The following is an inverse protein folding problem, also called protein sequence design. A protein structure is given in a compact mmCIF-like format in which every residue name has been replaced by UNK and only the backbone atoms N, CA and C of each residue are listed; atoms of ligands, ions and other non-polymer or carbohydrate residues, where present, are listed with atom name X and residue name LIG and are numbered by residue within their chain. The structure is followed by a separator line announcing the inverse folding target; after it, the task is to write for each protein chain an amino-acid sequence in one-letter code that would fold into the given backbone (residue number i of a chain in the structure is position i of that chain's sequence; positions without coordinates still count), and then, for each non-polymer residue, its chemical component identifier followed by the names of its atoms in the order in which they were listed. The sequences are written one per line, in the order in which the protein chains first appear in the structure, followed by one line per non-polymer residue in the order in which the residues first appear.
data_IF_129500342194
#
_entry.id   IF_129500342194
#
_cell.length_a   1.000
_cell.length_b   1.000
_cell.length_c   1.000
_cell.angle_alpha   90.00
_cell.angle_beta   90.00
_cell.angle_gamma   90.00
#
_symmetry.space_group_name_H-M   'P 1'
#
loop_
_entity.id
_entity.type
_entity.pdbx_description
1 polymer ?
#
# COMPACT_ATOMS: atom_id res chain seq x y z
N UNK A 1 27.04 -23.93 28.03
CA UNK A 1 26.30 -22.78 26.83
C UNK A 1 25.01 -23.58 26.44
N UNK A 2 23.69 -23.12 26.63
CA UNK A 2 23.14 -24.31 26.26
C UNK A 2 22.24 -23.20 24.84
N UNK A 3 22.34 -23.70 23.58
CA UNK A 3 21.53 -23.19 22.36
C UNK A 3 20.55 -23.30 22.52
N UNK A 4 19.12 -23.06 22.71
CA UNK A 4 17.49 -23.40 23.03
C UNK A 4 17.19 -22.85 21.04
N UNK A 5 17.08 -24.29 20.56
CA UNK A 5 16.59 -24.20 18.99
C UNK A 5 15.18 -24.81 19.02
N UNK A 6 14.23 -23.97 18.93
CA UNK A 6 12.68 -24.47 18.72
C UNK A 6 12.48 -24.80 17.36
N UNK A 7 11.96 -26.32 17.24
CA UNK A 7 11.74 -26.14 15.70
C UNK A 7 10.08 -26.22 15.72
N UNK A 8 9.43 -25.25 14.50
CA UNK A 8 8.55 -24.90 14.79
C UNK A 8 7.80 -26.57 14.47
N UNK A 9 6.91 -27.34 15.14
CA UNK A 9 6.23 -28.69 15.07
C UNK A 9 6.23 -28.86 16.75
N UNK A 10 6.84 -28.87 17.62
CA UNK A 10 6.27 -29.58 19.25
C UNK A 10 5.27 -28.90 20.16
N UNK A 11 4.03 -29.67 19.93
CA UNK A 11 2.90 -29.26 20.71
C UNK A 11 3.66 -29.72 22.20
N UNK A 12 3.69 -28.66 22.88
CA UNK A 12 3.85 -28.40 24.81
C UNK A 12 2.95 -28.59 25.23
N UNK A 13 2.72 -30.25 25.51
CA UNK A 13 2.11 -30.63 26.02
C UNK A 13 2.38 -30.20 27.66
N UNK A 14 2.08 -29.95 28.04
CA UNK A 14 1.59 -29.60 29.87
C UNK A 14 0.92 -31.23 29.79
N UNK A 15 2.43 -31.88 31.45
CA UNK A 15 1.76 -32.66 31.72
C UNK A 15 0.38 -33.20 31.90
N UNK A 16 -0.13 -34.01 32.00
CA UNK A 16 -1.47 -34.90 32.42
C UNK A 16 -1.39 -34.57 33.78
N UNK A 17 -2.37 -34.08 34.14
CA UNK A 17 -2.76 -34.37 35.66
C UNK A 17 -3.40 -36.54 35.89
N UNK A 18 -2.73 -37.09 35.96
CA UNK A 18 -3.13 -38.65 36.90
C UNK A 18 -3.64 -38.44 37.98
N UNK A 19 -4.84 -38.25 38.09
CA UNK A 19 -5.28 -38.86 39.46
C UNK A 19 -5.42 -39.96 39.55
N UNK A 20 -4.03 -40.72 40.97
CA UNK A 20 -4.35 -41.19 42.15
C UNK A 20 -4.97 -42.54 42.13
N UNK A 21 -4.59 -43.89 42.28
CA UNK A 21 -5.10 -44.71 43.54
C UNK A 21 -3.44 -45.15 44.32
N UNK A 22 -3.65 -44.98 45.61
CA UNK A 22 -3.05 -44.91 46.91
C UNK A 22 -1.78 -46.14 46.77
N UNK A 23 -0.75 -46.00 47.47
CA UNK A 23 0.22 -46.54 48.76
C UNK A 23 1.06 -46.05 49.55
N UNK A 24 1.09 -45.77 50.25
CA UNK A 24 1.99 -45.13 51.57
C UNK A 24 3.11 -45.49 51.52
N UNK A 25 4.60 -45.03 51.46
CA UNK A 25 5.69 -45.82 52.38
C UNK A 25 6.30 -44.18 52.79
N UNK A 26 6.76 -43.70 54.35
CA UNK A 26 7.43 -42.65 54.01
C UNK A 26 9.32 -42.96 53.87
N UNK A 27 9.55 -41.63 53.17
CA UNK A 27 11.18 -41.23 53.42
C UNK A 27 11.24 -39.85 53.44
N UNK A 28 11.18 -39.36 54.32
CA UNK A 28 12.21 -37.52 54.72
C UNK A 28 13.08 -37.75 53.91
N UNK A 29 13.44 -37.25 52.67
CA UNK A 29 13.95 -36.77 51.87
C UNK A 29 14.25 -35.59 50.83
N UNK A 30 14.58 -34.54 51.20
CA UNK A 30 14.38 -33.02 50.24
C UNK A 30 13.37 -32.54 49.46
N UNK A 31 12.30 -31.57 50.62
CA UNK A 31 11.85 -30.78 50.24
C UNK A 31 12.87 -29.62 49.70
N UNK A 32 13.73 -29.53 48.74
CA UNK A 32 14.62 -28.26 49.02
C UNK A 32 13.90 -27.52 47.54
N UNK A 33 12.70 -27.84 46.62
CA UNK A 33 12.39 -27.16 45.33
C UNK A 33 10.80 -27.03 45.37
N UNK A 34 10.28 -26.85 46.62
CA UNK A 34 9.22 -26.89 46.37
C UNK A 34 7.90 -25.60 45.88
N UNK A 35 8.87 -24.49 45.94
CA UNK A 35 8.85 -23.33 45.03
C UNK A 35 9.86 -22.62 43.85
N UNK A 36 10.15 -23.37 43.05
CA UNK A 36 10.99 -22.86 41.93
C UNK A 36 10.47 -21.85 40.99
N UNK A 37 10.78 -20.64 41.39
CA UNK A 37 9.83 -19.46 40.83
C UNK A 37 10.70 -19.25 39.84
N UNK A 38 10.63 -18.74 38.44
CA UNK A 38 11.39 -18.79 37.68
C UNK A 38 10.99 -16.95 37.32
N UNK A 39 11.69 -16.07 38.24
CA UNK A 39 11.72 -14.54 38.27
C UNK A 39 12.09 -13.60 36.77
N UNK A 40 13.17 -14.31 35.83
CA UNK A 40 13.49 -13.29 34.85
C UNK A 40 14.35 -14.85 33.90
N UNK A 41 13.86 -14.45 32.64
CA UNK A 41 14.37 -15.24 31.30
C UNK A 41 15.10 -14.50 30.51
N UNK A 42 16.32 -14.16 30.28
CA UNK A 42 16.88 -13.34 28.85
C UNK A 42 17.43 -14.44 27.85
N UNK A 43 17.11 -14.14 27.07
CA UNK A 43 17.64 -15.12 25.44
C UNK A 43 18.56 -13.77 24.99
N UNK A 44 19.90 -13.82 24.45
CA UNK A 44 20.27 -13.19 24.07
C UNK A 44 20.76 -12.85 22.38
N UNK A 45 20.00 -14.47 21.73
CA UNK A 45 19.56 -14.33 20.55
C UNK A 45 18.80 -15.29 19.95
N UNK A 46 17.66 -14.74 19.58
CA UNK A 46 16.53 -15.74 19.40
C UNK A 46 16.57 -15.70 18.21
N UNK A 47 16.40 -17.17 17.23
CA UNK A 47 16.52 -17.55 15.61
C UNK A 47 15.35 -18.50 15.56
N UNK A 48 14.38 -17.74 14.63
CA UNK A 48 13.28 -18.71 13.95
C UNK A 48 13.04 -18.30 12.75
N UNK A 49 13.71 -19.47 11.91
CA UNK A 49 13.53 -19.67 10.41
C UNK A 49 12.27 -19.95 10.03
N UNK A 50 11.70 -18.84 8.70
CA UNK A 50 10.71 -18.78 8.22
C UNK A 50 10.14 -19.93 7.67
N UNK A 51 9.35 -20.34 7.48
CA UNK A 51 8.85 -22.04 7.24
C UNK A 51 6.68 -22.06 7.54
N UNK A 52 6.22 -23.32 6.42
CA UNK A 52 4.56 -23.34 7.10
C UNK A 52 4.32 -23.33 8.33
N UNK A 53 5.25 -23.83 9.45
CA UNK A 53 4.89 -23.79 10.68
C UNK A 53 4.59 -22.79 10.87
N UNK A 54 5.88 -21.72 10.47
CA UNK A 54 5.53 -20.46 10.91
C UNK A 54 4.89 -19.23 10.18
N UNK A 55 3.62 -19.96 9.53
CA UNK A 55 3.15 -19.24 8.12
C UNK A 55 4.13 -18.38 7.40
N UNK A 56 5.19 -18.83 7.09
CA UNK A 56 6.59 -17.77 6.80
C UNK A 56 7.09 -16.47 7.41
N UNK A 57 6.70 -16.90 8.55
CA UNK A 57 7.54 -15.43 9.71
C UNK A 57 8.66 -16.34 10.24
N UNK A 58 9.57 -15.19 10.58
CA UNK A 58 10.92 -15.37 10.87
C UNK A 58 11.52 -14.39 11.95
N UNK A 59 12.14 -14.88 12.66
CA UNK A 59 13.28 -13.88 13.51
C UNK A 59 14.66 -13.96 13.55
N UNK A 60 15.99 -13.22 13.68
CA UNK A 60 17.26 -13.63 13.34
C UNK A 60 17.58 -12.34 14.18
N UNK A 61 18.51 -12.77 15.66
CA UNK A 61 19.49 -11.83 16.31
C UNK A 61 18.64 -10.94 17.06
N UNK A 62 17.22 -11.44 17.47
CA UNK A 62 16.49 -10.90 18.29
C UNK A 62 16.81 -11.39 19.83
N UNK A 63 16.91 -10.12 20.94
CA UNK A 63 17.44 -10.46 22.28
C UNK A 63 15.92 -10.32 22.92
N UNK A 64 15.56 -11.11 23.81
CA UNK A 64 14.37 -10.76 24.68
C UNK A 64 14.75 -10.94 26.29
N UNK A 65 14.03 -10.39 27.04
CA UNK A 65 13.89 -10.57 28.56
C UNK A 65 12.34 -10.20 28.87
N UNK A 66 11.92 -11.75 29.40
CA UNK A 66 10.74 -12.15 29.91
C UNK A 66 10.80 -12.30 31.44
N UNK A 67 9.60 -11.35 31.89
CA UNK A 67 9.70 -11.68 33.52
C UNK A 67 8.30 -11.68 33.93
N UNK A 68 8.35 -13.46 34.27
CA UNK A 68 6.89 -13.93 34.77
C UNK A 68 6.55 -13.33 36.10
N UNK A 69 5.23 -13.52 36.45
CA UNK A 69 4.69 -13.60 37.23
C UNK A 69 3.47 -14.56 37.93
N UNK A 70 2.86 -14.60 39.03
CA UNK A 70 1.73 -15.04 39.46
C UNK A 70 0.37 -14.76 38.14
N UNK A 71 0.43 -13.22 38.16
CA UNK A 71 -0.84 -13.27 36.99
C UNK A 71 -0.33 -12.70 35.95
N UNK A 72 1.15 -12.33 35.35
CA UNK A 72 0.93 -12.16 34.19
C UNK A 72 2.28 -12.40 33.69
N UNK A 73 3.15 -12.56 32.52
CA UNK A 73 4.59 -11.83 31.92
C UNK A 73 4.45 -11.18 31.18
N UNK A 74 5.75 -10.63 31.11
CA UNK A 74 5.99 -8.79 31.07
C UNK A 74 7.27 -9.68 30.08
N UNK A 75 7.18 -9.16 28.73
CA UNK A 75 8.31 -8.80 27.49
C UNK A 75 8.65 -7.95 27.02
N UNK A 76 10.05 -8.36 26.92
CA UNK A 76 10.84 -6.63 25.82
C UNK A 76 11.77 -7.55 25.14
N UNK A 77 11.70 -7.38 23.47
CA UNK A 77 12.35 -8.22 22.41
C UNK A 77 13.16 -6.70 21.71
N UNK A 78 14.58 -6.92 21.73
CA UNK A 78 15.35 -6.19 21.44
C UNK A 78 16.19 -6.42 20.15
N UNK A 79 16.26 -5.43 18.96
CA UNK A 79 16.86 -5.80 18.21
C UNK A 79 16.76 -6.62 17.12
N UNK A 80 17.50 -7.23 15.84
CA UNK A 80 17.28 -7.71 15.07
C UNK A 80 16.06 -8.04 13.69
N UNK A 81 16.09 -9.23 13.23
CA UNK A 81 15.50 -8.62 12.02
C UNK A 81 14.34 -9.61 12.07
N UNK A 82 13.25 -8.83 11.66
CA UNK A 82 11.98 -9.87 11.19
C UNK A 82 11.64 -10.11 9.86
N UNK A 83 11.26 -11.31 9.61
CA UNK A 83 10.68 -11.83 8.41
C UNK A 83 9.64 -12.04 8.26
N UNK A 84 8.67 -11.48 7.32
CA UNK A 84 7.54 -11.05 6.43
C UNK A 84 7.14 -11.89 5.60
N UNK A 85 6.28 -12.69 5.67
CA UNK A 85 5.60 -13.07 4.04
C UNK A 85 4.60 -12.17 3.62
N UNK A 86 4.72 -10.95 4.39
CA UNK A 86 3.44 -9.89 3.87
C UNK A 86 4.16 -9.14 2.97
N UNK A 87 4.48 -9.34 1.47
CA UNK A 87 5.02 -8.59 0.33
C UNK A 87 5.19 -6.88 0.95
N UNK A 88 4.23 -5.84 1.90
CA UNK A 88 4.35 -4.49 1.97
C UNK A 88 5.21 -4.23 3.28
N UNK A 89 5.41 -5.16 4.42
CA UNK A 89 6.12 -5.72 5.54
C UNK A 89 7.26 -5.58 5.05
N UNK A 90 7.65 -6.87 4.40
CA UNK A 90 9.04 -7.40 3.97
C UNK A 90 9.67 -7.98 5.00
N UNK A 91 10.94 -7.93 4.77
CA UNK A 91 11.90 -7.73 6.00
C UNK A 91 12.12 -6.22 6.47
N UNK A 92 12.19 -6.55 8.28
CA UNK A 92 12.43 -5.43 8.97
C UNK A 92 13.20 -5.13 9.84
N UNK A 93 13.77 -4.01 10.62
CA UNK A 93 14.57 -4.20 11.62
C UNK A 93 13.45 -4.07 12.69
N UNK A 94 14.00 -4.98 13.81
CA UNK A 94 13.46 -4.52 15.02
C UNK A 94 14.16 -3.71 15.62
N UNK A 95 13.79 -2.50 16.21
CA UNK A 95 14.05 -1.81 17.69
C UNK A 95 13.94 -2.04 18.38
N UNK A 96 12.44 -2.45 19.08
CA UNK A 96 11.96 -2.78 20.18
C UNK A 96 10.30 -3.32 20.06
N UNK A 97 10.17 -4.27 20.35
CA UNK A 97 9.02 -4.62 21.33
C UNK A 97 8.31 -4.42 22.54
N UNK A 98 7.70 -4.31 23.43
CA UNK A 98 7.11 -4.36 24.85
C UNK A 98 6.19 -4.83 24.46
N UNK A 99 5.57 -5.44 25.48
CA UNK A 99 3.91 -5.95 26.18
C UNK A 99 4.45 -6.94 26.97
N UNK A 100 2.60 -7.42 27.28
CA UNK A 100 2.40 -8.05 28.47
C UNK A 100 1.27 -9.43 28.07
N UNK A 101 0.87 -10.29 28.63
CA UNK A 101 0.48 -11.06 28.45
C UNK A 101 -0.02 -10.96 29.98
N UNK A 102 -1.31 -11.40 29.97
CA UNK A 102 -2.37 -11.44 30.99
C UNK A 102 -3.37 -12.52 30.68
N UNK A 103 -3.62 -13.79 31.06
CA UNK A 103 -4.52 -14.83 30.40
C UNK A 103 -5.93 -14.18 30.57
N UNK A 104 -6.32 -13.98 29.56
CA UNK A 104 -6.21 -14.59 27.91
C UNK A 104 -5.52 -13.52 26.78
N UNK A 105 -5.42 -12.40 27.74
CA UNK A 105 -4.80 -11.05 26.77
C UNK A 105 -3.54 -10.90 26.56
N UNK A 106 -3.19 -10.86 25.30
CA UNK A 106 -1.93 -9.71 25.30
C UNK A 106 -1.85 -8.72 24.35
N UNK A 107 -1.18 -7.95 25.22
CA UNK A 107 -1.16 -6.53 25.10
C UNK A 107 -0.01 -6.12 24.47
N UNK A 108 0.10 -5.22 23.54
CA UNK A 108 1.47 -4.97 22.68
C UNK A 108 1.16 -3.29 22.94
N UNK A 109 2.47 -3.14 23.89
CA UNK A 109 2.47 -1.49 24.45
C UNK A 109 3.21 -0.51 23.13
N UNK A 110 3.94 -1.38 22.58
CA UNK A 110 4.99 -1.11 21.46
C UNK A 110 5.31 -1.91 20.45
N UNK A 111 5.42 -1.37 19.39
CA UNK A 111 6.46 -2.36 18.48
C UNK A 111 6.88 -0.97 17.56
N UNK A 112 8.29 -1.35 18.01
CA UNK A 112 9.29 -0.13 16.37
C UNK A 112 9.56 -0.85 15.53
N UNK A 113 9.72 -0.83 14.39
CA UNK A 113 9.87 -1.21 13.36
C UNK A 113 11.05 -0.20 12.76
N UNK A 114 12.28 -0.56 11.88
CA UNK A 114 12.67 -0.24 10.62
C UNK A 114 12.69 -0.50 9.48
N UNK A 115 12.05 0.00 8.50
CA UNK A 115 12.14 -0.50 7.30
C UNK A 115 13.58 -0.81 6.34
N UNK A 116 13.37 -1.85 5.55
CA UNK A 116 14.65 -1.87 5.10
C UNK A 116 15.26 -0.82 4.27
N UNK A 117 14.53 -0.16 3.42
CA UNK A 117 14.70 0.98 2.78
C UNK A 117 14.37 2.72 2.91
N UNK A 118 13.93 2.32 4.47
CA UNK A 118 14.05 3.25 5.47
C UNK A 118 12.92 3.77 5.70
N UNK A 119 12.48 4.35 6.62
CA UNK A 119 11.09 4.49 7.00
C UNK A 119 10.67 4.12 8.62
N UNK A 120 10.04 4.02 9.32
CA UNK A 120 9.86 3.59 10.69
C UNK A 120 8.14 3.37 10.75
N UNK A 121 7.49 2.36 11.79
CA UNK A 121 6.72 1.62 11.82
C UNK A 121 6.62 1.41 13.27
N UNK A 122 5.49 1.94 13.46
CA UNK A 122 5.20 1.76 15.32
C UNK A 122 3.71 1.06 15.33
N UNK A 123 3.19 0.14 16.08
CA UNK A 123 2.28 -1.00 16.33
C UNK A 123 1.98 -0.71 17.54
N UNK A 124 0.95 -0.79 18.35
CA UNK A 124 0.08 -1.36 19.47
C UNK A 124 -1.00 -1.50 19.69
N UNK A 125 -1.11 -2.45 21.04
CA UNK A 125 -2.78 -2.87 20.77
C UNK A 125 -2.82 -4.00 21.72
N UNK A 126 -3.92 -4.62 21.58
CA UNK A 126 -4.52 -5.73 22.43
C UNK A 126 -5.10 -6.70 21.39
N UNK A 127 -4.82 -8.45 21.74
CA UNK A 127 -5.39 -9.22 20.66
C UNK A 127 -6.28 -10.04 22.21
N UNK A 128 -7.15 -10.90 22.27
CA UNK A 128 -7.30 -11.67 23.04
C UNK A 128 -7.65 -12.90 21.50
N UNK A 129 -6.58 -14.06 21.62
CA UNK A 129 -6.52 -15.47 21.09
C UNK A 129 -7.75 -15.86 21.17
N UNK A 130 -8.44 -16.48 20.57
CA UNK A 130 -9.68 -17.52 20.63
C UNK A 130 -10.00 -17.75 19.18
N UNK A 131 -10.73 -18.61 19.27
CA UNK A 131 -11.47 -19.18 17.63
C UNK A 131 -11.99 -18.19 17.24
N UNK A 132 -12.54 -17.03 17.36
CA UNK A 132 -12.74 -15.81 17.09
C UNK A 132 -12.10 -14.83 17.65
N UNK A 133 -10.98 -14.74 17.20
CA UNK A 133 -9.85 -13.41 17.35
C UNK A 133 -10.63 -11.97 17.81
N UNK A 134 -10.46 -11.47 18.74
CA UNK A 134 -10.80 -10.13 19.53
C UNK A 134 -9.50 -9.36 19.04
N UNK A 135 -9.39 -7.86 18.30
CA UNK A 135 -8.21 -7.55 18.45
C UNK A 135 -8.69 -5.94 18.40
N UNK A 136 -8.05 -4.93 19.33
CA UNK A 136 -7.46 -3.37 19.47
C UNK A 136 -6.35 -2.66 19.08
N UNK A 137 -6.56 -1.61 18.03
CA UNK A 137 -4.57 -1.43 18.20
C UNK A 137 -4.56 -0.39 17.06
N UNK A 138 -3.36 0.30 17.07
CA UNK A 138 -2.89 0.87 16.34
C UNK A 138 -1.65 1.12 15.65
N UNK A 139 -1.48 1.45 14.98
CA UNK A 139 -0.66 1.06 13.61
C UNK A 139 -0.30 2.34 12.96
N UNK A 140 1.21 3.31 13.27
CA UNK A 140 1.30 4.36 12.71
C UNK A 140 2.96 3.92 12.02
N UNK A 141 3.35 5.21 10.69
CA UNK A 141 4.23 4.72 9.97
C UNK A 141 4.61 5.96 9.39
N UNK A 142 6.15 6.52 8.74
CA UNK A 142 6.51 7.07 8.70
C UNK A 142 7.24 7.18 7.79
N UNK A 143 7.52 7.85 6.61
CA UNK A 143 7.90 7.70 5.67
C UNK A 143 8.30 6.13 4.98
N UNK A 144 7.69 5.45 5.09
CA UNK A 144 7.27 3.93 4.76
C UNK A 144 7.59 3.66 3.41
N UNK A 145 8.41 2.64 2.62
CA UNK A 145 7.99 2.70 1.92
C UNK A 145 7.27 1.93 0.57
N UNK A 146 6.64 2.58 -0.42
CA UNK A 146 5.79 1.62 -1.12
C UNK A 146 6.12 0.36 -1.65
N UNK A 147 5.00 -0.72 -1.14
CA UNK A 147 5.31 -1.95 -1.65
C UNK A 147 5.12 -1.96 -3.36
N UNK A 148 5.89 -2.53 -3.80
CA UNK A 148 6.05 -2.62 -5.48
C UNK A 148 6.75 -1.23 -5.89
N UNK A 149 7.12 -0.55 -5.17
CA UNK A 149 7.61 1.38 -5.38
C UNK A 149 6.47 1.99 -6.11
N UNK A 150 5.65 1.68 -6.35
CA UNK A 150 4.89 2.63 -7.25
C UNK A 150 3.06 2.28 -6.88
N UNK A 151 2.26 3.45 -6.17
CA UNK A 151 0.76 2.95 -6.10
C UNK A 151 0.65 3.63 -7.78
N UNK A 152 -0.40 3.01 -8.40
CA UNK A 152 -1.25 2.98 -9.59
C UNK A 152 -2.62 2.08 -9.57
N UNK A 153 -3.60 3.27 -9.85
CA UNK A 153 -4.81 2.66 -10.10
C UNK A 153 -5.36 2.96 -11.84
N UNK A 154 -4.29 2.57 -12.66
CA UNK A 154 -4.35 3.05 -13.75
C UNK A 154 -4.57 4.09 -14.20
N UNK A 155 -4.58 5.21 -13.11
CA UNK A 155 -4.45 6.99 -13.79
C UNK A 155 -2.78 7.58 -13.43
N UNK A 156 -2.41 6.82 -12.38
CA UNK A 156 -0.92 7.57 -12.44
C UNK A 156 0.30 6.59 -11.76
N UNK A 157 1.30 6.88 -11.70
CA UNK A 157 2.52 6.10 -11.00
C UNK A 157 2.98 7.02 -10.47
N UNK A 158 3.23 6.76 -8.99
CA UNK A 158 3.36 7.94 -7.91
C UNK A 158 4.53 7.06 -7.13
N UNK A 159 5.61 7.14 -7.28
CA UNK A 159 6.86 6.92 -6.36
C UNK A 159 7.17 8.06 -5.71
N UNK A 160 6.62 7.72 -4.30
CA UNK A 160 6.61 8.25 -3.07
C UNK A 160 7.06 7.25 -1.55
N UNK A 161 7.37 8.12 -0.49
CA UNK A 161 7.13 6.95 0.56
C UNK A 161 5.38 7.73 1.55
N UNK A 162 5.04 6.49 2.14
CA UNK A 162 4.00 7.16 2.54
C UNK A 162 4.45 7.27 4.21
N UNK A 163 3.89 8.50 4.83
CA UNK A 163 3.11 8.10 5.97
C UNK A 163 1.58 8.44 6.24
N UNK A 164 1.18 7.90 7.87
CA UNK A 164 0.36 7.69 7.70
C UNK A 164 -0.14 6.55 9.73
N UNK A 165 -1.53 6.55 9.31
CA UNK A 165 -1.85 6.03 10.88
C UNK A 165 -3.12 5.02 9.91
N UNK A 166 -3.33 3.73 11.00
CA UNK A 166 -4.13 3.01 11.17
C UNK A 166 -4.70 2.61 12.53
N UNK A 167 -6.45 2.79 12.75
CA UNK A 167 -6.75 2.42 14.20
C UNK A 167 -7.70 1.13 13.63
N UNK A 168 -7.34 -0.01 14.35
CA UNK A 168 -8.00 -1.21 14.59
C UNK A 168 -8.93 -0.84 15.47
N UNK A 169 -10.28 -1.11 15.14
CA UNK A 169 -11.41 -0.60 15.93
C UNK A 169 -12.01 -2.20 16.51
N UNK A 170 -12.07 -3.26 15.96
CA UNK A 170 -12.13 -4.47 16.23
C UNK A 170 -11.96 -5.46 15.02
N UNK A 171 -11.77 -6.72 15.43
CA UNK A 171 -11.77 -7.87 14.09
C UNK A 171 -13.83 -8.61 14.47
N UNK A 172 -14.03 -8.26 13.17
CA UNK A 172 -15.77 -8.99 13.28
C UNK A 172 -15.57 -9.98 12.00
N UNK A 173 -16.12 -10.68 12.43
CA UNK A 173 -16.29 -12.50 11.63
C UNK A 173 -15.14 -12.72 10.98
N UNK A 174 -13.69 -12.19 11.98
CA UNK A 174 -12.08 -12.70 11.11
C UNK A 174 -11.70 -11.88 10.30
N UNK A 175 -12.45 -10.85 9.98
CA UNK A 175 -12.22 -9.53 8.96
C UNK A 175 -11.86 -8.19 9.81
N UNK A 176 -10.42 -7.71 9.74
CA UNK A 176 -10.60 -6.41 10.66
C UNK A 176 -11.63 -5.13 10.37
N UNK A 177 -12.12 -4.23 11.04
CA UNK A 177 -12.75 -3.11 10.92
C UNK A 177 -12.23 -1.82 11.48
N UNK A 178 -12.02 -0.99 11.05
CA UNK A 178 -11.20 0.14 11.24
C UNK A 178 -10.83 1.27 10.22
N UNK A 179 -10.21 2.64 10.84
CA UNK A 179 -10.10 4.05 10.10
C UNK A 179 -8.53 4.26 9.78
N UNK A 180 -8.18 4.38 8.71
CA UNK A 180 -6.76 5.65 9.13
C UNK A 180 -6.80 6.20 7.85
N UNK A 181 -5.70 7.02 7.71
CA UNK A 181 -5.15 8.15 6.84
C UNK A 181 -4.18 8.12 6.67
N UNK A 182 -3.38 8.28 5.31
CA UNK A 182 -2.65 8.50 5.04
C UNK A 182 -1.66 9.73 4.06
N UNK A 183 -0.45 9.88 3.81
CA UNK A 183 -0.31 10.74 3.30
C UNK A 183 0.66 10.53 2.41
N UNK A 184 1.21 10.62 0.79
CA UNK A 184 2.32 10.49 0.46
C UNK A 184 2.96 11.43 0.53
N UNK A 185 4.53 11.05 0.68
CA UNK A 185 5.77 12.18 0.97
C UNK A 185 7.00 12.19 -0.26
N UNK A 186 7.09 13.17 -0.48
CA UNK A 186 8.34 13.11 -1.49
C UNK A 186 7.38 12.33 -2.69
N UNK A 187 6.25 12.50 -3.31
CA UNK A 187 5.59 12.16 -4.26
C UNK A 187 6.01 12.78 -5.41
N UNK A 188 5.97 12.01 -6.62
CA UNK A 188 6.06 12.65 -7.91
C UNK A 188 4.94 11.94 -8.54
N UNK A 189 4.19 12.47 -9.85
CA UNK A 189 3.46 12.10 -10.83
C UNK A 189 4.29 11.93 -11.68
N UNK A 190 4.08 10.36 -12.37
CA UNK A 190 5.11 9.76 -13.16
C UNK A 190 3.48 9.61 -14.24
N UNK A 191 4.30 10.21 -15.64
CA UNK A 191 3.56 8.83 -16.64
C UNK A 191 4.03 7.37 -16.06
N UNK A 192 3.13 6.46 -16.59
CA UNK A 192 3.15 5.38 -16.48
C UNK A 192 3.84 4.73 -17.62
N UNK A 193 4.31 3.44 -17.36
CA UNK A 193 5.13 2.57 -18.91
C UNK A 193 4.47 2.65 -20.15
N UNK A 194 4.64 3.76 -20.58
CA UNK A 194 3.79 4.70 -21.79
C UNK A 194 2.57 5.22 -21.67
N UNK A 195 2.50 6.00 -22.98
CA UNK A 195 1.67 6.89 -23.49
C UNK A 195 -0.55 6.20 -23.07
N UNK A 196 -0.48 5.46 -21.92
CA UNK A 196 -1.22 4.38 -22.10
C UNK A 196 -2.57 5.45 -20.55
N UNK A 197 -1.41 5.92 -19.80
CA UNK A 197 -2.01 6.68 -18.45
C UNK A 197 -3.03 7.89 -18.88
N UNK A 198 -3.85 8.53 -18.15
CA UNK A 198 -4.26 9.65 -18.46
C UNK A 198 -3.20 10.91 -18.67
N UNK A 199 -2.31 10.86 -17.50
CA UNK A 199 -1.25 11.91 -17.76
C UNK A 199 -0.77 11.74 -18.97
N UNK A 200 -0.61 10.74 -19.26
CA UNK A 200 0.32 10.78 -20.44
C UNK A 200 -0.15 11.08 -21.24
N UNK A 201 -1.14 10.55 -21.61
CA UNK A 201 -2.35 10.93 -22.97
C UNK A 201 -2.58 12.79 -22.57
N UNK A 202 -2.77 13.19 -21.74
CA UNK A 202 -2.54 14.87 -21.42
C UNK A 202 -1.09 15.44 -22.01
N UNK A 203 -0.28 15.02 -21.16
CA UNK A 203 1.03 15.57 -22.08
C UNK A 203 1.52 15.01 -23.15
N UNK A 204 0.59 14.11 -23.90
CA UNK A 204 0.88 13.94 -25.35
C UNK A 204 0.28 14.91 -26.29
N UNK A 205 -1.01 15.22 -25.79
CA UNK A 205 -2.40 16.12 -26.20
C UNK A 205 -1.95 17.86 -25.83
N UNK A 206 -1.41 17.92 -24.85
CA UNK A 206 -1.00 19.26 -24.95
C UNK A 206 0.45 19.72 -24.79
N UNK A 207 1.25 18.95 -24.89
CA UNK A 207 2.94 18.87 -24.95
C UNK A 207 3.78 19.63 -23.85
N UNK A 208 2.36 19.29 -22.40
CA UNK A 208 2.84 20.42 -21.24
C UNK A 208 4.19 19.62 -20.44
N UNK A 209 5.26 19.71 -20.25
CA UNK A 209 6.58 19.28 -19.91
C UNK A 209 6.16 19.09 -18.25
N UNK A 210 5.42 19.98 -18.16
CA UNK A 210 5.46 19.49 -16.38
C UNK A 210 4.37 18.42 -15.78
N UNK A 211 3.35 18.01 -17.09
CA UNK A 211 2.74 17.11 -16.12
C UNK A 211 4.04 15.63 -15.99
N UNK A 212 5.16 15.88 -16.42
CA UNK A 212 5.79 14.70 -16.05
C UNK A 212 6.84 14.80 -15.17
N UNK A 213 6.58 14.16 -13.95
CA UNK A 213 7.65 14.17 -12.91
C UNK A 213 7.10 15.14 -12.11
N UNK A 214 5.76 15.93 -11.97
CA UNK A 214 5.78 17.04 -11.05
C UNK A 214 5.31 16.39 -9.79
N UNK A 215 6.09 16.89 -8.81
CA UNK A 215 6.02 17.20 -7.55
C UNK A 215 4.72 16.91 -7.06
N UNK A 216 4.12 16.55 -6.28
CA UNK A 216 2.57 16.71 -5.51
C UNK A 216 3.07 17.32 -4.26
N UNK A 217 2.23 18.43 -4.01
CA UNK A 217 2.58 19.10 -2.67
C UNK A 217 1.54 18.55 -1.31
N UNK A 218 0.73 18.47 -2.30
CA UNK A 218 -0.47 17.14 -1.16
C UNK A 218 -0.96 16.10 -1.94
N UNK A 219 -0.62 15.16 -1.16
CA UNK A 219 -1.25 13.77 -1.54
C UNK A 219 -1.38 12.95 -0.47
N UNK A 220 -3.35 12.66 0.27
CA UNK A 220 -3.74 12.38 1.39
C UNK A 220 -5.09 11.71 0.82
N UNK A 221 -5.80 10.36 1.97
CA UNK A 221 -6.58 10.15 1.83
C UNK A 221 -6.89 9.23 3.36
N UNK A 222 -8.59 9.59 3.58
CA UNK A 222 -8.86 8.22 4.90
C UNK A 222 -9.51 7.62 3.96
N UNK A 223 -9.20 6.54 4.85
CA UNK A 223 -10.34 5.10 4.64
C UNK A 223 -10.80 4.33 5.46
N UNK A 224 -12.04 3.77 5.18
CA UNK A 224 -12.36 2.53 6.25
C UNK A 224 -12.52 1.02 5.46
N UNK A 225 -12.16 0.74 6.95
CA UNK A 225 -12.52 -0.54 6.37
C UNK A 225 -13.24 -1.44 7.32
N UNK A 226 -14.32 -2.62 6.34
CA UNK A 226 -15.19 -3.29 7.24
C UNK A 226 -15.42 -4.13 5.95
N UNK A 227 -15.80 -5.15 6.80
CA UNK A 227 -16.23 -6.67 6.06
C UNK A 227 -16.40 -6.65 4.72
N UNK A 228 -15.26 -7.18 4.07
CA UNK A 228 -15.66 -7.25 2.43
C UNK A 228 -15.96 -5.77 1.81
N UNK A 229 -15.80 -4.85 2.42
CA UNK A 229 -15.07 -3.78 2.11
C UNK A 229 -14.16 -2.85 2.50
N UNK A 230 -13.49 -1.73 1.43
CA UNK A 230 -12.75 -0.27 1.50
C UNK A 230 -13.11 0.51 1.23
N UNK A 231 -13.30 1.82 1.96
CA UNK A 231 -13.78 3.15 1.49
C UNK A 231 -12.97 3.73 1.55
N UNK A 232 -12.58 4.47 0.22
CA UNK A 232 -11.18 5.56 0.51
C UNK A 232 -11.91 6.46 0.18
N UNK A 233 -11.72 7.65 0.72
CA UNK A 233 -12.60 8.71 0.91
C UNK A 233 -11.73 10.18 0.96
N UNK A 234 -12.01 11.80 0.80
CA UNK A 234 -11.11 12.63 1.06
C UNK A 234 -9.70 12.61 0.63
N UNK A 235 -10.00 11.71 -0.76
CA UNK A 235 -8.48 11.88 -1.72
C UNK A 235 -8.17 12.60 -1.89
N UNK A 236 -7.28 13.61 -1.93
CA UNK A 236 -6.97 14.83 -2.37
C UNK A 236 -5.21 14.65 -2.70
N UNK A 237 -5.04 14.95 -4.39
CA UNK A 237 -3.89 14.65 -4.83
C UNK A 237 -3.38 16.11 -5.16
N UNK A 238 -2.90 17.33 -5.30
CA UNK A 238 -2.46 18.38 -5.67
C UNK A 238 -0.81 18.95 -6.18
N UNK A 239 -0.46 19.23 -7.00
CA UNK A 239 -0.08 19.70 -7.83
C UNK A 239 -0.21 21.37 -8.33
N UNK A 240 0.39 22.24 -7.32
CA UNK A 240 -0.37 23.91 -7.30
C UNK A 240 0.03 24.56 -8.38
N UNK A 241 -0.90 24.94 -9.28
CA UNK A 241 -1.01 25.53 -10.20
C UNK A 241 -0.55 24.80 -11.86
N UNK A 242 -1.04 23.37 -11.58
CA UNK A 242 -0.51 22.42 -12.75
C UNK A 242 -2.41 21.51 -12.55
N UNK A 243 -2.04 20.68 -11.72
CA UNK A 243 -3.46 20.13 -11.52
C UNK A 243 -4.13 19.68 -10.33
N UNK A 244 -5.11 19.15 -9.91
CA UNK A 244 -5.60 18.82 -8.67
C UNK A 244 -6.72 17.92 -9.07
N UNK A 245 -6.37 16.69 -7.98
CA UNK A 245 -7.74 15.60 -8.14
C UNK A 245 -8.17 15.33 -7.03
N UNK A 246 -9.56 15.22 -6.48
CA UNK A 246 -10.54 14.83 -5.37
C UNK A 246 -11.15 13.99 -5.55
N UNK A 247 -11.48 13.40 -4.81
CA UNK A 247 -12.49 12.24 -4.93
C UNK A 247 -13.00 11.30 -3.72
N UNK A 248 -13.32 10.15 -3.83
CA UNK A 248 -13.34 8.97 -3.27
C UNK A 248 -13.51 7.43 -4.19
N UNK A 249 -13.69 6.83 -3.46
CA UNK A 249 -13.53 5.29 -4.01
C UNK A 249 -13.99 4.07 -3.09
N UNK A 250 -14.28 3.00 -3.57
CA UNK A 250 -14.98 2.11 -3.07
C UNK A 250 -14.40 0.87 -3.64
N UNK A 251 -13.67 -0.25 -2.75
CA UNK A 251 -13.34 -1.69 -2.97
C UNK A 251 -14.74 -2.99 -2.35
N UNK A 252 -15.27 -3.58 -3.17
CA UNK A 252 -16.07 -4.31 -2.50
C UNK A 252 -15.17 -5.66 -3.25
N UNK A 253 -14.57 -6.53 -2.62
CA UNK A 253 -13.48 -7.58 -2.86
C UNK A 253 -12.49 -7.11 -3.91
N UNK A 254 -12.53 -7.45 -5.18
CA UNK A 254 -11.77 -6.81 -6.29
C UNK A 254 -12.40 -5.84 -7.25
N UNK A 255 -13.35 -5.62 -7.07
CA UNK A 255 -14.46 -4.55 -7.87
C UNK A 255 -14.01 -3.36 -7.13
N UNK A 256 -13.80 -2.33 -8.16
CA UNK A 256 -13.02 -1.11 -7.89
C UNK A 256 -14.32 -0.11 -8.66
N UNK A 257 -14.71 0.91 -7.62
CA UNK A 257 -15.76 1.59 -8.17
C UNK A 257 -15.33 2.93 -7.45
N UNK A 258 -16.00 4.18 -8.09
CA UNK A 258 -15.49 5.46 -8.01
C UNK A 258 -15.72 6.62 -8.66
N UNK A 259 -15.47 7.52 -8.13
CA UNK A 259 -15.53 9.36 -8.91
C UNK A 259 -14.03 9.93 -8.08
N UNK A 260 -13.25 10.53 -9.47
CA UNK A 260 -12.91 11.50 -9.28
C UNK A 260 -12.83 12.51 -10.15
N UNK A 261 -12.91 14.10 -9.33
CA UNK A 261 -12.79 15.34 -10.13
C UNK A 261 -11.04 15.73 -10.11
N UNK A 262 -11.05 15.79 -11.51
CA UNK A 262 -10.08 16.08 -12.19
C UNK A 262 -9.61 17.18 -12.55
N UNK A 263 -8.43 18.45 -11.74
CA UNK A 263 -8.64 19.66 -12.22
C UNK A 263 -7.74 19.63 -13.00
N UNK A 264 -7.77 20.98 -14.01
CA UNK A 264 -6.39 21.63 -14.41
C UNK A 264 -6.15 22.60 -14.68
N UNK A 265 -4.92 23.25 -14.62
CA UNK A 265 -4.83 24.64 -14.81
C UNK A 265 -5.49 25.37 -15.52
N UNK A 266 -6.12 26.86 -15.69
CA UNK A 266 -7.03 27.03 -16.43
C UNK A 266 -6.33 26.78 -18.13
N UNK A 267 -5.49 27.31 -18.34
CA UNK A 267 -4.92 27.62 -19.97
C UNK A 267 -4.72 25.95 -20.21
N UNK A 268 -4.31 25.27 -19.47
CA UNK A 268 -4.28 23.99 -20.05
C UNK A 268 -5.23 23.37 -19.97
N UNK A 269 -6.16 23.37 -19.33
CA UNK A 269 -7.66 22.82 -19.14
C UNK A 269 -8.58 23.43 -20.22
N UNK A 270 -8.73 24.45 -20.77
CA UNK A 270 -9.08 25.02 -21.87
C UNK A 270 -8.98 24.52 -23.24
N UNK A 271 -7.28 24.06 -23.10
CA UNK A 271 -6.36 23.61 -24.63
C UNK A 271 -6.88 22.01 -24.60
N UNK A 272 -6.98 21.79 -23.37
CA UNK A 272 -7.55 20.14 -23.71
C UNK A 272 -9.15 20.43 -24.05
N UNK A 273 -9.70 20.86 -23.62
CA UNK A 273 -11.40 21.07 -23.94
C UNK A 273 -11.41 21.75 -25.73
N UNK A 274 -11.05 22.69 -25.74
CA UNK A 274 -10.53 22.91 -27.27
C UNK A 274 -9.88 21.74 -28.29
N UNK A 275 -9.41 20.69 -27.88
CA UNK A 275 -8.73 19.29 -28.98
C UNK A 275 -9.39 18.41 -28.53
N UNK A 276 -10.22 18.28 -27.58
CA UNK A 276 -11.39 17.70 -27.29
C UNK A 276 -12.86 18.13 -28.20
N UNK A 277 -12.80 19.10 -28.42
CA UNK A 277 -14.31 19.30 -29.00
C UNK A 277 -15.09 19.80 -27.57
N UNK A 278 -14.80 20.25 -27.10
CA UNK A 278 -15.66 20.81 -26.02
C UNK A 278 -16.22 19.41 -25.14
N UNK A 279 -15.68 18.39 -25.36
CA UNK A 279 -16.56 16.84 -24.47
C UNK A 279 -15.92 16.73 -23.24
N UNK A 280 -14.24 17.14 -22.89
CA UNK A 280 -13.50 17.46 -21.51
C UNK A 280 -13.51 18.56 -21.16
N UNK A 281 -13.39 18.44 -19.66
CA UNK A 281 -12.82 20.35 -18.77
C UNK A 281 -13.48 21.23 -19.17
N UNK A 282 -14.77 21.40 -19.39
CA UNK A 282 -15.73 22.42 -19.69
C UNK A 282 -16.29 23.16 -18.85
N UNK A 283 -16.23 22.34 -17.73
CA UNK A 283 -16.55 23.10 -16.16
C UNK A 283 -15.23 23.78 -15.62
N UNK A 284 -15.41 25.20 -15.23
CA UNK A 284 -14.65 25.87 -14.04
C UNK A 284 -14.90 25.86 -12.53
N UNK A 285 -13.95 25.73 -11.74
CA UNK A 285 -14.28 25.49 -10.65
C UNK A 285 -12.69 25.83 -9.84
N UNK A 286 -12.71 26.63 -8.97
CA UNK A 286 -11.78 27.19 -7.87
C UNK A 286 -10.35 27.54 -9.11
N UNK A 287 -10.25 28.01 -9.97
CA UNK A 287 -9.55 28.27 -11.17
C UNK A 287 -9.15 27.26 -11.79
N UNK A 288 -9.39 25.50 -11.97
CA UNK A 288 -9.24 24.94 -12.53
C UNK A 288 -10.42 24.71 -13.51
N UNK A 289 -10.04 24.15 -14.21
CA UNK A 289 -10.92 23.42 -15.64
C UNK A 289 -11.08 22.23 -15.33
N UNK A 290 -11.97 21.56 -15.05
CA UNK A 290 -12.60 19.94 -14.09
C UNK A 290 -13.30 19.50 -14.72
N UNK A 291 -13.04 18.12 -14.26
CA UNK A 291 -13.61 16.96 -15.48
C UNK A 291 -13.72 15.65 -13.99
N UNK A 292 -15.07 15.42 -14.53
CA UNK A 292 -15.97 14.28 -13.65
C UNK A 292 -15.29 13.11 -14.21
N UNK A 293 -14.40 11.93 -13.59
CA UNK A 293 -13.81 10.87 -14.10
C UNK A 293 -14.86 9.85 -13.27
N UNK A 294 -15.20 9.14 -13.85
CA UNK A 294 -15.71 8.07 -13.17
C UNK A 294 -14.87 6.31 -13.06
N UNK A 295 -14.61 6.06 -12.32
CA UNK A 295 -14.06 4.78 -12.04
C UNK A 295 -14.52 3.62 -11.92
N UNK A 296 -13.65 2.52 -12.30
CA UNK A 296 -14.54 1.25 -12.49
C UNK A 296 -13.43 0.22 -12.81
N UNK A 297 -14.12 -0.93 -13.01
CA UNK A 297 -13.04 -2.09 -13.15
C UNK A 297 -12.75 -2.74 -11.91
N UNK A 298 -11.72 -3.24 -11.81
CA UNK A 298 -10.75 -4.58 -10.57
C UNK A 298 -9.32 -3.17 -10.06
N UNK A 299 -9.03 -3.91 -9.04
CA UNK A 299 -7.88 -3.46 -8.31
C UNK A 299 -6.70 -3.39 -9.30
N UNK A 300 -6.61 -4.82 -9.92
CA UNK A 300 -5.19 -5.29 -10.79
C UNK A 300 -5.75 -4.38 -11.99
N UNK A 301 -6.91 -4.17 -12.60
CA UNK A 301 -6.75 -3.71 -14.32
C UNK A 301 -7.87 -2.66 -14.00
N UNK A 302 -7.68 -1.62 -13.58
CA UNK A 302 -8.64 -0.01 -13.03
C UNK A 302 -9.02 0.49 -14.56
N UNK A 303 -10.10 0.78 -14.12
CA UNK A 303 -10.60 1.49 -15.99
C UNK A 303 -11.00 3.01 -15.50
N UNK A 304 -11.61 3.68 -16.46
CA UNK A 304 -11.89 5.24 -16.52
C UNK A 304 -12.22 5.86 -17.78
N UNK A 305 -13.41 6.54 -17.78
CA UNK A 305 -14.41 7.04 -18.41
C UNK A 305 -13.36 8.21 -19.29
N UNK A 306 -12.09 8.67 -18.45
CA UNK A 306 -11.69 9.84 -19.19
C UNK A 306 -10.60 9.56 -20.06
N UNK A 307 -10.05 8.20 -19.96
CA UNK A 307 -8.89 7.99 -21.11
C UNK A 307 -9.29 7.65 -22.43
N UNK A 308 -10.40 6.72 -22.87
CA UNK A 308 -10.82 6.65 -23.91
C UNK A 308 -11.19 8.13 -24.76
N UNK A 309 -11.90 9.14 -24.18
CA UNK A 309 -12.22 10.68 -24.88
C UNK A 309 -10.93 11.10 -25.18
N UNK A 310 -10.12 10.93 -24.44
CA UNK A 310 -8.59 11.99 -24.46
C UNK A 310 -7.78 11.00 -25.91
N UNK A 311 -7.70 9.51 -25.36
CA UNK A 311 -7.21 8.48 -26.63
C UNK A 311 -7.90 9.14 -28.13
N UNK A 312 -9.35 9.43 -27.86
CA UNK A 312 -9.96 9.72 -29.26
C UNK A 312 -9.66 10.72 -29.91
N UNK A 313 -9.04 12.14 -29.06
CA UNK A 313 -9.14 13.52 -29.22
C UNK A 313 -7.30 13.60 -29.90
N UNK A 314 -6.79 12.64 -29.13
CA UNK A 314 -5.14 12.23 -29.66
C UNK A 314 -5.18 11.94 -31.09
N UNK A 315 -5.70 10.93 -31.19
CA UNK A 315 -6.15 10.27 -32.79
C UNK A 315 -6.67 11.43 -33.75
N UNK A 316 -7.16 11.92 -33.31
CA UNK A 316 -7.84 13.05 -34.23
C UNK A 316 -7.08 14.55 -34.53
N UNK A 317 -6.48 14.71 -33.65
CA UNK A 317 -4.98 15.30 -33.68
C UNK A 317 -3.99 15.50 -34.28
N UNK A 318 -3.40 13.78 -34.15
CA UNK A 318 -2.81 13.54 -34.84
C UNK A 318 -3.16 13.26 -36.89
N UNK A 319 -4.61 12.96 -36.75
CA UNK A 319 -4.90 12.75 -38.30
C UNK A 319 -5.28 14.38 -38.78
N UNK A 320 -4.92 14.83 -38.34
CA UNK A 320 -5.33 16.84 -38.69
C UNK A 320 -3.92 17.05 -39.23
N UNK A 321 -3.03 17.19 -37.96
CA UNK A 321 -1.66 17.27 -38.02
C UNK A 321 -0.81 16.61 -39.69
N UNK A 322 -1.11 15.63 -39.26
CA UNK A 322 -1.08 14.42 -40.51
C UNK A 322 -1.66 14.74 -42.19
N UNK A 323 -2.71 14.98 -41.90
CA UNK A 323 -3.83 15.96 -42.84
C UNK A 323 -3.35 17.56 -43.26
N UNK A 324 -2.43 18.00 -42.90
CA UNK A 324 -1.99 19.54 -42.89
C UNK A 324 -0.88 19.34 -43.18
N UNK A 325 0.14 18.49 -42.89
CA UNK A 325 1.46 18.40 -43.06
C UNK A 325 1.33 17.90 -44.94
N UNK A 326 0.23 16.98 -45.09
CA UNK A 326 -0.50 16.51 -46.37
C UNK A 326 -0.65 17.60 -46.91
N UNK A 327 -1.42 18.38 -47.16
CA UNK A 327 -1.85 19.33 -47.75
C UNK A 327 -0.79 20.79 -47.87
N UNK A 328 0.34 20.80 -47.32
CA UNK A 328 1.28 22.23 -47.66
C UNK A 328 2.62 20.87 -48.43
N UNK A 329 2.87 19.66 -48.00
CA UNK A 329 3.78 18.72 -49.21
C UNK A 329 2.68 18.92 -50.64
N UNK A 330 1.43 19.15 -51.13
CA UNK A 330 0.94 18.85 -51.68
C UNK A 330 0.56 19.89 -52.44
N UNK A 331 1.17 21.00 -51.76
CA UNK A 331 0.44 22.68 -52.21
C UNK A 331 1.74 22.92 -52.95
N UNK A 332 2.92 22.58 -52.21
CA UNK A 332 4.71 22.54 -53.13
C UNK A 332 4.46 21.44 -54.02
N UNK A 333 4.94 21.78 -55.34
CA UNK A 333 5.40 20.94 -56.28
C UNK A 333 6.35 20.35 -55.90
N UNK A 334 6.06 18.78 -56.33
CA UNK A 334 7.10 17.84 -55.99
C UNK A 334 6.91 16.25 -55.48
N UNK A 335 6.36 15.64 -56.27
CA UNK A 335 5.48 14.07 -56.77
C UNK A 335 6.21 13.01 -56.12
N UNK A 336 6.46 12.20 -54.82
CA UNK A 336 6.81 11.04 -54.81
C UNK A 336 7.34 10.90 -53.36
N UNK A 337 8.00 11.33 -52.69
CA UNK A 337 8.96 11.05 -51.25
C UNK A 337 8.22 11.32 -50.12
N UNK A 338 7.57 11.92 -50.01
CA UNK A 338 6.76 12.86 -48.82
C UNK A 338 5.61 11.78 -47.94
N UNK A 339 5.03 11.12 -49.10
CA UNK A 339 3.84 10.44 -48.30
C UNK A 339 3.92 8.97 -47.65
N UNK A 340 5.27 8.44 -48.10
CA UNK A 340 5.67 7.28 -47.88
C UNK A 340 6.32 7.69 -46.89
N UNK A 341 6.92 8.96 -46.50
CA UNK A 341 7.60 9.36 -44.83
C UNK A 341 6.53 9.55 -43.52
N UNK A 342 5.38 10.18 -44.35
CA UNK A 342 4.26 10.25 -43.40
C UNK A 342 3.39 9.25 -43.01
N UNK A 343 3.23 7.78 -43.81
CA UNK A 343 2.86 6.88 -43.31
C UNK A 343 4.02 6.19 -42.29
N UNK A 344 5.55 6.45 -42.48
CA UNK A 344 6.09 5.68 -41.98
C UNK A 344 6.50 6.19 -40.42
N UNK A 345 5.81 7.53 -40.50
CA UNK A 345 5.75 8.04 -38.72
C UNK A 345 4.49 7.90 -38.21
N UNK A 346 3.69 7.49 -38.93
CA UNK A 346 2.28 7.05 -38.56
C UNK A 346 2.35 6.09 -38.28
N UNK A 347 2.75 4.98 -38.58
CA UNK A 347 3.02 3.73 -38.00
C UNK A 347 4.08 3.38 -37.05
N UNK A 348 5.30 4.72 -37.05
CA UNK A 348 5.62 4.44 -36.10
C UNK A 348 5.14 4.68 -34.49
N UNK A 349 4.53 6.03 -34.71
CA UNK A 349 3.78 6.36 -33.25
C UNK A 349 2.68 5.69 -32.95
N UNK A 350 2.01 4.66 -33.95
CA UNK A 350 0.33 4.77 -33.38
C UNK A 350 0.49 2.52 -33.91
N UNK A 351 1.89 1.74 -34.35
CA UNK A 351 1.52 0.60 -34.88
C UNK A 351 0.51 0.40 -36.16
N UNK A 352 1.02 -0.56 -35.99
CA UNK A 352 0.00 -1.04 -37.51
C UNK A 352 -1.60 -0.80 -36.80
N UNK A 353 -2.18 -0.23 -38.30
CA UNK A 353 -3.76 -0.84 -37.92
C UNK A 353 -4.40 -1.61 -37.36
N UNK A 354 -5.53 -1.54 -35.95
CA UNK A 354 -6.15 -3.03 -36.16
C UNK A 354 -6.89 -3.83 -37.44
N UNK A 355 -7.05 -4.77 -37.53
CA UNK A 355 -7.56 -5.41 -38.79
C UNK A 355 -9.03 -5.47 -38.54
#
# INVERSE_FOLDING_TARGET
MGRLSIQAGSKASLPKEEKGAASTSSNKGGELFQDVQVGKVEIRDFQLSPSAGTSGWGAQGVSARIQPTKQKVDFLLQQGVIFSPLSWLGEVNLVEAKGRYADPTLFLTEIKLKGNKGGTLEVSGEVIPASTPQAKGRASWERWPIPGGKIGVGLFEIPASMSGEFILQEIRNGQPVGKGQVQLVDARLEPGRGSETVLGILGLLTGEPRLRGCPLTTARATWYLQPGSYDVTEILAEAPGLLRAVGQIQIRGEQLSGRIELGLEGDLGRKVNGLTGGECFAREENGYSVQSIQLSGTISAPQNDLQPKLTGALTRTAIRTGAQILEKATGGQGAGGAAGAAVNVLQGLFGPAPK
#
